data_IF_046104055414
#
_entry.id   IF_046104055414
#
_cell.length_a   1.000
_cell.length_b   1.000
_cell.length_c   1.000
_cell.angle_alpha   90.00
_cell.angle_beta   90.00
_cell.angle_gamma   90.00
#
_symmetry.space_group_name_H-M   'P 1'
#
loop_
_entity.id
_entity.type
_entity.pdbx_description
1 polymer ?
#
# COMPACT_ATOMS: atom_id res chain seq x y z
N UNK A 1 -17.10 31.21 20.35
CA UNK A 1 -16.72 29.78 19.76
C UNK A 1 -15.70 30.48 19.55
N UNK A 2 -14.15 30.62 20.20
CA UNK A 2 -13.16 31.22 19.57
C UNK A 2 -12.35 30.52 18.53
N UNK A 3 -12.25 30.90 17.40
CA UNK A 3 -11.12 30.75 16.49
C UNK A 3 -9.72 30.50 17.34
N UNK A 4 -8.62 29.56 17.94
CA UNK A 4 -7.76 29.37 18.40
C UNK A 4 -7.01 29.95 17.05
N UNK A 5 -6.42 30.66 17.91
CA UNK A 5 -5.12 30.99 16.97
C UNK A 5 -3.72 29.80 17.24
N UNK A 6 -3.95 28.97 15.69
CA UNK A 6 -3.02 28.09 15.89
C UNK A 6 -1.31 28.58 15.51
N UNK A 7 -0.93 28.89 16.51
CA UNK A 7 0.61 29.08 16.45
C UNK A 7 1.27 27.88 15.77
N UNK A 8 1.40 27.65 14.38
CA UNK A 8 2.07 26.72 14.04
C UNK A 8 3.10 27.08 14.45
N UNK A 9 3.95 25.75 14.18
CA UNK A 9 4.80 25.66 14.67
C UNK A 9 6.00 25.37 14.13
N UNK A 10 6.87 26.80 13.39
CA UNK A 10 7.76 27.17 12.88
C UNK A 10 9.09 25.57 12.94
N UNK A 11 9.11 24.96 12.08
CA UNK A 11 10.04 23.65 11.83
C UNK A 11 11.23 24.68 11.90
N UNK A 12 12.61 24.85 12.42
CA UNK A 12 13.76 25.05 12.72
C UNK A 12 14.33 24.60 11.44
N UNK A 13 13.96 23.70 10.04
CA UNK A 13 14.27 23.28 8.65
C UNK A 13 13.50 24.03 7.93
N UNK A 14 12.37 24.64 7.48
CA UNK A 14 11.69 25.16 6.80
C UNK A 14 11.89 26.31 6.33
N UNK A 15 12.33 27.04 5.00
CA UNK A 15 12.38 28.02 4.94
C UNK A 15 11.43 29.17 5.66
N UNK A 16 11.60 30.56 5.59
CA UNK A 16 10.95 31.25 7.12
C UNK A 16 9.60 31.58 6.01
N UNK A 17 8.10 31.47 7.00
CA UNK A 17 7.03 31.40 6.39
C UNK A 17 7.18 33.03 4.85
N UNK A 18 7.07 32.89 3.91
CA UNK A 18 7.15 33.55 3.17
C UNK A 18 6.22 34.32 2.58
N UNK A 19 4.98 34.29 2.93
CA UNK A 19 3.73 35.05 2.41
C UNK A 19 2.50 35.16 3.29
N UNK A 20 1.41 35.88 2.37
CA UNK A 20 0.25 35.66 3.37
C UNK A 20 -0.42 34.33 3.50
N UNK A 21 -1.33 34.42 4.73
CA UNK A 21 -1.71 33.16 4.05
C UNK A 21 -2.50 33.00 3.26
N UNK A 22 -2.43 32.12 2.32
CA UNK A 22 -3.23 32.00 1.20
C UNK A 22 -4.70 31.40 1.52
N UNK A 23 -5.82 32.17 1.50
CA UNK A 23 -6.96 31.27 1.92
C UNK A 23 -7.56 30.50 1.10
N UNK A 24 -6.74 28.95 1.45
CA UNK A 24 -7.37 27.65 1.15
C UNK A 24 -8.62 27.79 1.57
N UNK A 25 -9.69 27.37 0.63
CA UNK A 25 -10.79 26.48 1.13
C UNK A 25 -10.67 25.57 1.92
N UNK A 26 -11.15 25.72 3.28
CA UNK A 26 -11.31 24.65 4.45
C UNK A 26 -11.70 22.64 3.68
N UNK A 27 -10.98 21.92 3.58
CA UNK A 27 -11.24 20.92 2.80
C UNK A 27 -12.53 20.22 3.63
N UNK A 28 -13.25 19.09 3.10
CA UNK A 28 -14.05 18.06 3.82
C UNK A 28 -12.93 16.96 4.19
N UNK A 29 -13.34 17.03 5.56
CA UNK A 29 -12.52 15.73 6.22
C UNK A 29 -12.79 14.45 5.52
N UNK A 30 -13.93 14.15 5.46
CA UNK A 30 -14.18 12.82 4.68
C UNK A 30 -14.36 12.70 3.30
N UNK A 31 -14.13 13.32 2.63
CA UNK A 31 -13.40 13.38 1.08
C UNK A 31 -12.06 13.40 1.17
N UNK A 32 -11.22 14.21 2.54
CA UNK A 32 -9.58 14.02 2.55
C UNK A 32 -9.62 12.59 2.57
N UNK A 33 -10.27 11.70 3.70
CA UNK A 33 -10.14 10.59 3.75
C UNK A 33 -10.24 9.60 3.00
N UNK A 34 -10.88 10.00 2.45
CA UNK A 34 -11.53 9.09 0.82
C UNK A 34 -10.13 9.14 -0.38
N UNK A 35 -9.84 10.35 -0.31
CA UNK A 35 -8.86 10.27 -1.19
C UNK A 35 -7.23 9.72 -0.58
N UNK A 36 -7.34 9.87 0.84
CA UNK A 36 -6.12 9.20 1.02
C UNK A 36 -5.89 7.92 1.21
N UNK A 37 -7.27 7.13 1.18
CA UNK A 37 -7.34 5.55 1.62
C UNK A 37 -7.08 5.19 0.21
N UNK A 38 -7.73 5.66 -0.72
CA UNK A 38 -7.97 5.16 -2.04
C UNK A 38 -7.81 5.79 -3.55
N UNK A 39 -7.14 7.14 -2.84
CA UNK A 39 -6.92 7.75 -4.19
C UNK A 39 -5.42 6.94 -4.89
N UNK A 40 -5.30 7.09 -6.16
CA UNK A 40 -4.08 6.45 -6.94
C UNK A 40 -3.18 7.22 -7.51
N UNK A 41 -4.31 8.29 -7.87
CA UNK A 41 -3.58 9.46 -8.76
C UNK A 41 -3.02 8.69 -10.13
N UNK A 42 -4.00 8.11 -11.00
CA UNK A 42 -3.16 7.69 -11.98
C UNK A 42 -2.27 6.60 -11.75
N UNK A 43 -1.48 6.37 -10.99
CA UNK A 43 -0.37 5.45 -11.01
C UNK A 43 -0.51 4.15 -11.42
N UNK A 44 -1.81 3.61 -11.72
CA UNK A 44 -2.52 2.45 -11.72
C UNK A 44 -1.59 2.58 -13.00
N UNK A 45 -1.10 3.31 -14.11
CA UNK A 45 -0.89 3.02 -15.46
C UNK A 45 1.05 2.24 -14.83
N UNK A 46 1.35 2.62 -13.84
CA UNK A 46 2.96 2.40 -13.19
C UNK A 46 3.01 0.91 -12.65
N UNK A 47 1.61 0.65 -11.92
CA UNK A 47 1.48 -0.92 -11.07
C UNK A 47 1.38 -1.59 -12.00
N UNK A 48 0.20 -1.46 -12.48
CA UNK A 48 -0.18 -2.56 -13.15
C UNK A 48 0.19 -2.69 -14.81
N UNK A 49 0.24 -1.61 -15.29
CA UNK A 49 1.00 -1.93 -17.09
C UNK A 49 2.58 -1.72 -16.88
N UNK A 50 3.31 -0.84 -16.66
CA UNK A 50 4.55 -1.25 -16.58
C UNK A 50 5.78 -2.23 -15.55
N UNK A 51 5.19 -2.04 -14.36
CA UNK A 51 5.33 -3.34 -12.81
C UNK A 51 4.98 -4.35 -13.37
N UNK A 52 3.57 -4.74 -13.75
CA UNK A 52 2.93 -5.83 -13.88
C UNK A 52 2.39 -6.88 -12.38
N UNK A 53 2.13 -5.72 -11.79
CA UNK A 53 1.86 -6.15 -10.26
C UNK A 53 0.71 -7.57 -10.19
N UNK A 54 0.09 -7.19 -10.91
CA UNK A 54 -1.40 -8.05 -10.95
C UNK A 54 -0.60 -9.11 -11.53
N UNK A 55 -0.53 -9.73 -12.61
CA UNK A 55 0.21 -10.93 -12.79
C UNK A 55 1.39 -11.05 -12.35
N UNK A 56 2.14 -10.65 -11.65
CA UNK A 56 3.46 -10.54 -10.36
C UNK A 56 2.59 -11.81 -9.43
N UNK A 57 1.25 -11.00 -8.61
CA UNK A 57 1.03 -11.62 -7.72
C UNK A 57 0.40 -12.99 -8.22
N UNK A 58 -0.74 -13.16 -8.65
CA UNK A 58 -1.17 -14.15 -9.65
C UNK A 58 -0.13 -15.43 -9.66
N UNK A 59 1.00 -14.85 -10.83
CA UNK A 59 2.26 -15.70 -11.03
C UNK A 59 2.76 -16.17 -9.85
N UNK A 60 3.57 -15.77 -8.80
CA UNK A 60 3.96 -16.26 -7.94
C UNK A 60 3.25 -16.77 -6.45
N UNK A 61 1.87 -17.00 -7.17
CA UNK A 61 0.53 -17.47 -6.34
C UNK A 61 0.96 -16.40 -4.51
N UNK A 62 1.13 -15.18 -4.45
CA UNK A 62 1.13 -14.51 -3.37
C UNK A 62 0.21 -15.04 -2.41
N UNK A 63 0.07 -15.12 -0.83
CA UNK A 63 -0.56 -15.75 0.09
C UNK A 63 -0.54 -14.12 0.93
N UNK A 64 -1.53 -14.22 1.50
CA UNK A 64 -1.89 -13.13 2.49
C UNK A 64 -0.69 -13.30 3.75
N UNK A 65 -0.83 -14.32 3.63
CA UNK A 65 1.05 -14.20 4.73
C UNK A 65 2.12 -13.68 4.44
N UNK A 66 2.37 -14.01 3.25
CA UNK A 66 3.53 -13.41 2.46
C UNK A 66 3.82 -11.70 2.25
N UNK A 67 2.36 -11.87 2.25
CA UNK A 67 2.18 -9.69 1.89
C UNK A 67 2.23 -9.17 3.24
N UNK A 68 1.70 -10.39 4.33
CA UNK A 68 1.88 -9.47 6.01
C UNK A 68 3.74 -9.82 5.90
N UNK A 69 4.35 -10.42 5.60
CA UNK A 69 5.58 -10.58 5.99
C UNK A 69 6.61 -9.58 5.08
N UNK A 70 5.54 -8.87 3.71
CA UNK A 70 6.08 -8.00 3.18
C UNK A 70 5.88 -6.88 3.94
N UNK A 71 5.29 -6.58 5.01
CA UNK A 71 4.74 -5.60 5.80
C UNK A 71 3.19 -4.78 5.06
N UNK A 72 2.84 -5.37 4.69
CA UNK A 72 1.21 -4.75 4.38
C UNK A 72 0.25 -5.19 4.98
N UNK A 73 -0.70 -4.50 5.31
CA UNK A 73 -1.55 -4.66 6.12
C UNK A 73 -3.11 -4.58 5.81
N UNK A 74 -3.80 -5.52 6.46
CA UNK A 74 -5.47 -5.69 6.00
C UNK A 74 -6.21 -4.54 7.20
N UNK A 75 -6.75 -4.36 6.16
CA UNK A 75 -8.36 -3.34 7.17
C UNK A 75 -9.62 -5.07 7.62
N UNK A 76 -9.46 -5.18 8.24
CA UNK A 76 -10.54 -5.88 8.90
C UNK A 76 -12.00 -5.05 8.60
N UNK A 77 -12.15 -4.40 8.48
CA UNK A 77 -13.68 -3.51 8.87
C UNK A 77 -13.82 -3.38 6.74
N UNK A 78 -13.33 -3.24 6.40
CA UNK A 78 -13.34 -3.65 4.63
C UNK A 78 -13.84 -4.83 4.45
N UNK A 79 -13.83 -6.35 5.32
CA UNK A 79 -14.77 -7.02 4.88
C UNK A 79 -15.70 -7.27 5.52
N UNK A 80 -16.35 -8.30 5.14
CA UNK A 80 -17.91 -8.62 5.17
C UNK A 80 -17.84 -9.68 6.79
N UNK A 81 -18.96 -9.14 7.25
CA UNK A 81 -18.97 -10.12 8.86
C UNK A 81 -18.42 -11.36 8.41
N UNK A 82 -18.95 -12.36 7.87
CA UNK A 82 -19.01 -13.71 7.71
C UNK A 82 -17.47 -13.84 7.47
N UNK A 83 -16.61 -13.03 6.68
CA UNK A 83 -15.22 -13.14 6.35
C UNK A 83 -14.47 -12.46 7.83
N UNK A 84 -14.73 -11.86 8.18
CA UNK A 84 -14.26 -11.63 9.67
C UNK A 84 -14.32 -12.25 10.68
N UNK A 85 -15.49 -12.96 10.45
CA UNK A 85 -15.84 -14.09 11.64
C UNK A 85 -14.58 -15.76 11.24
N UNK A 86 -14.60 -15.81 10.20
CA UNK A 86 -14.01 -16.81 9.31
C UNK A 86 -12.50 -16.82 9.60
N UNK A 87 -12.14 -15.49 9.64
CA UNK A 87 -10.42 -15.12 9.77
C UNK A 87 -10.18 -15.24 11.53
N UNK A 88 -10.99 -14.47 12.46
CA UNK A 88 -11.23 -15.15 13.59
C UNK A 88 -11.19 -16.89 14.31
N UNK A 89 -11.84 -17.09 13.36
CA UNK A 89 -12.04 -18.44 13.82
C UNK A 89 -11.01 -19.53 13.40
N UNK A 90 -10.93 -19.50 12.49
CA UNK A 90 -9.38 -19.91 11.86
C UNK A 90 -7.97 -19.89 12.82
N UNK A 91 -7.83 -18.68 12.87
CA UNK A 91 -6.34 -17.89 13.74
C UNK A 91 -6.81 -18.73 14.83
N UNK A 92 -7.69 -18.62 15.53
CA UNK A 92 -7.97 -19.35 16.92
C UNK A 92 -7.77 -20.85 16.78
N UNK A 93 -8.12 -21.68 16.25
CA UNK A 93 -8.11 -22.85 15.45
C UNK A 93 -6.77 -23.05 15.24
N UNK A 94 -6.00 -22.52 14.35
CA UNK A 94 -4.88 -22.98 13.07
C UNK A 94 -3.64 -21.69 13.29
N UNK A 95 -3.30 -21.08 14.27
CA UNK A 95 -2.83 -19.56 14.19
C UNK A 95 -2.53 -19.20 12.49
N UNK A 96 -1.22 -19.30 12.21
CA UNK A 96 -0.73 -18.44 10.87
C UNK A 96 -0.61 -19.55 10.02
N UNK A 97 -1.46 -21.09 10.28
CA UNK A 97 -0.71 -22.05 9.69
C UNK A 97 -2.12 -22.70 8.96
N UNK A 98 -3.10 -22.04 8.73
CA UNK A 98 -4.45 -22.02 8.68
C UNK A 98 -4.54 -21.76 7.04
N UNK A 99 -5.41 -22.92 6.64
CA UNK A 99 -5.76 -22.26 4.71
C UNK A 99 -5.63 -20.97 4.51
N UNK A 100 -6.68 -20.05 5.53
CA UNK A 100 -6.91 -18.62 4.82
C UNK A 100 -5.97 -17.68 4.97
N UNK A 101 -4.69 -18.25 5.52
CA UNK A 101 -3.20 -16.95 5.15
C UNK A 101 -2.63 -17.59 4.10
N UNK A 102 -2.51 -19.03 4.04
CA UNK A 102 -1.94 -19.94 3.02
C UNK A 102 -2.51 -19.87 1.93
N UNK A 103 -3.40 -19.55 1.54
CA UNK A 103 -4.29 -19.32 0.04
C UNK A 103 -3.98 -18.23 -0.55
N UNK A 104 -4.04 -18.21 -1.97
CA UNK A 104 -3.30 -17.20 -2.80
C UNK A 104 -5.07 -16.84 -3.27
N UNK A 105 -5.75 -17.33 -3.45
CA UNK A 105 -6.96 -16.97 -3.44
C UNK A 105 -7.67 -15.46 -2.50
N UNK A 106 -7.41 -16.48 -0.98
CA UNK A 106 -7.19 -15.08 -0.20
C UNK A 106 -6.83 -13.63 -0.50
N UNK A 107 -5.93 -13.60 -0.96
CA UNK A 107 -5.17 -12.47 -1.35
C UNK A 107 -6.01 -11.82 -2.52
N UNK A 108 -6.36 -12.54 -3.82
CA UNK A 108 -7.01 -12.12 -4.51
C UNK A 108 -8.20 -11.52 -4.14
N UNK A 109 -9.46 -12.06 -3.00
CA UNK A 109 -10.40 -11.85 -2.40
C UNK A 109 -10.09 -10.51 -1.30
N UNK A 110 -8.97 -10.33 -0.67
CA UNK A 110 -8.67 -9.00 -0.32
C UNK A 110 -8.19 -7.85 -0.97
N UNK A 111 -7.39 -8.21 -1.55
CA UNK A 111 -7.42 -6.49 -2.56
C UNK A 111 -8.75 -6.79 -3.10
N UNK A 112 -9.45 -7.23 -4.27
CA UNK A 112 -10.70 -7.11 -4.82
C UNK A 112 -12.07 -6.45 -3.51
N UNK A 113 -11.75 -6.56 -2.44
CA UNK A 113 -12.39 -6.02 -1.43
C UNK A 113 -11.92 -4.42 -1.05
N UNK A 114 -10.74 -4.46 -1.46
CA UNK A 114 -9.88 -3.15 -1.16
C UNK A 114 -9.32 -2.78 0.19
N UNK A 115 -9.12 -4.49 1.18
CA UNK A 115 -8.42 -4.36 2.21
C UNK A 115 -7.62 -4.25 2.96
N UNK A 116 -6.24 -4.69 1.91
CA UNK A 116 -4.94 -4.23 1.52
C UNK A 116 -4.71 -3.03 1.51
N UNK A 117 -4.22 -2.38 2.67
CA UNK A 117 -4.17 -1.09 2.94
C UNK A 117 -3.38 -0.34 1.75
N UNK A 118 -3.69 0.69 1.23
CA UNK A 118 -2.83 1.57 0.60
C UNK A 118 -2.82 0.53 -1.50
N UNK A 119 -2.62 -0.87 -1.76
CA UNK A 119 -2.79 -1.19 -2.93
C UNK A 119 -4.41 -0.77 -2.77
N UNK A 120 -4.62 -0.57 -4.41
CA UNK A 120 -6.19 -0.35 -4.47
C UNK A 120 -6.34 -0.50 -6.12
N UNK A 121 -7.23 -1.58 -5.57
CA UNK A 121 -8.22 -2.41 -7.37
C UNK A 121 -9.37 -0.59 -7.42
N UNK A 122 -9.05 -0.93 -8.65
CA UNK A 122 -10.02 0.06 -9.65
C UNK A 122 -10.44 -0.41 -10.49
N UNK A 123 -11.58 -0.41 -10.34
CA UNK A 123 -12.90 -0.75 -11.59
C UNK A 123 -13.01 -0.21 -12.81
N UNK A 124 -12.02 -0.41 -14.14
CA UNK A 124 -11.45 0.05 -15.07
C UNK A 124 -12.17 -0.25 -16.21
N UNK A 125 -13.09 -1.36 -16.02
CA UNK A 125 -14.03 -2.21 -16.50
C UNK A 125 -15.38 -1.60 -16.83
N UNK A 126 -15.77 -1.25 -15.51
CA UNK A 126 -17.37 -0.61 -15.11
C UNK A 126 -18.30 -1.35 -15.30
N UNK A 127 -17.90 -2.50 -14.80
CA UNK A 127 -18.66 -3.61 -14.78
C UNK A 127 -19.44 -3.66 -13.13
N UNK A 128 -18.94 -2.70 -12.23
CA UNK A 128 -19.01 -2.25 -10.92
C UNK A 128 -18.35 -3.60 -9.74
N UNK A 129 -17.49 -4.48 -9.95
CA UNK A 129 -17.23 -5.60 -9.49
C UNK A 129 -15.78 -5.40 -9.59
N UNK A 130 -15.38 -5.19 -8.56
CA UNK A 130 -13.58 -5.07 -8.67
C UNK A 130 -13.00 -6.98 -8.78
N UNK A 131 -11.84 -7.02 -9.50
CA UNK A 131 -11.18 -8.19 -10.12
C UNK A 131 -9.65 -7.73 -10.65
N UNK A 132 -8.97 -7.64 -9.69
CA UNK A 132 -7.60 -7.42 -9.93
C UNK A 132 -6.72 -8.68 -10.84
N UNK A 133 -7.29 -10.02 -10.93
CA UNK A 133 -6.59 -11.08 -11.62
C UNK A 133 -7.16 -11.07 -13.06
N UNK A 134 -8.55 -10.40 -13.85
CA UNK A 134 -9.11 -10.98 -15.39
C UNK A 134 -9.10 -9.29 -16.08
N UNK A 135 -9.14 -8.07 -15.47
CA UNK A 135 -9.28 -7.05 -15.56
C UNK A 135 -9.23 -5.65 -15.51
N UNK A 136 -9.07 -5.63 -13.78
CA UNK A 136 -8.80 -4.35 -13.26
C UNK A 136 -7.46 -4.16 -12.73
N UNK A 137 -7.52 -2.44 -12.81
CA UNK A 137 -5.92 -1.98 -12.70
C UNK A 137 -5.75 -1.91 -11.19
N UNK A 138 -4.89 -2.17 -10.72
CA UNK A 138 -4.38 -1.49 -9.30
C UNK A 138 -3.29 -0.68 -9.60
N UNK A 139 -3.46 0.42 -8.36
CA UNK A 139 -2.58 2.05 -7.93
C UNK A 139 -2.35 1.56 -6.54
N UNK A 140 -1.66 2.46 -6.08
CA UNK A 140 -0.89 2.95 -4.51
C UNK A 140 -1.50 4.14 -4.02
N UNK A 141 -2.12 3.97 -2.84
CA UNK A 141 -2.33 5.22 -2.40
C UNK A 141 -1.60 5.79 -0.86
N UNK A 142 -1.77 6.77 -0.86
CA UNK A 142 -0.77 7.16 0.50
C UNK A 142 -1.19 6.76 1.86
N UNK A 143 -2.15 5.99 1.44
CA UNK A 143 -2.25 4.93 2.84
C UNK A 143 -1.50 3.44 3.02
N UNK A 144 -0.53 3.06 1.74
CA UNK A 144 0.08 2.40 1.75
C UNK A 144 1.47 2.50 2.64
N UNK A 145 1.89 4.26 2.83
CA UNK A 145 2.86 4.53 3.64
C UNK A 145 2.95 5.12 4.77
N UNK A 146 1.79 5.58 4.86
CA UNK A 146 0.91 6.45 6.04
C UNK A 146 -0.54 5.65 6.68
N UNK A 147 -0.54 4.34 6.97
CA UNK A 147 -1.29 3.42 7.57
C UNK A 147 -1.04 2.50 7.97
N UNK A 148 -1.91 2.49 9.52
CA UNK A 148 -1.25 0.98 9.47
C UNK A 148 -2.55 -0.17 10.52
N UNK A 149 -2.35 -0.93 10.83
CA UNK A 149 -3.92 -1.56 11.46
C UNK A 149 -3.69 -1.71 13.05
N UNK A 150 -4.52 -1.69 14.04
CA UNK A 150 -4.35 -1.65 15.96
C UNK A 150 -3.78 -3.11 15.87
N UNK A 151 -3.68 -3.59 15.15
CA UNK A 151 -2.99 -5.43 14.93
C UNK A 151 -4.13 -6.49 15.52
N UNK A 152 -4.99 -5.75 15.97
CA UNK A 152 -5.99 -6.81 17.10
C UNK A 152 -6.53 -8.26 16.76
N UNK A 153 -6.17 -8.44 15.01
CA UNK A 153 -6.37 -9.85 14.79
C UNK A 153 -5.33 -10.57 14.65
N UNK A 154 -4.42 -9.62 14.36
CA UNK A 154 -2.79 -10.40 13.97
C UNK A 154 -1.66 -9.43 13.44
N UNK A 155 -0.94 -10.02 14.30
CA UNK A 155 0.25 -9.04 14.46
C UNK A 155 1.38 -10.03 14.21
N UNK A 156 1.77 -9.84 12.42
CA UNK A 156 3.50 -10.03 12.50
C UNK A 156 4.81 -9.83 12.50
N UNK A 157 5.30 -10.14 13.15
CA UNK A 157 6.77 -9.84 13.80
C UNK A 157 7.42 -9.28 12.72
N UNK A 158 8.05 -8.21 12.70
CA UNK A 158 8.87 -7.50 11.59
C UNK A 158 7.80 -7.04 10.25
N UNK A 159 6.89 -7.41 10.58
CA UNK A 159 6.18 -7.30 8.95
C UNK A 159 4.79 -6.77 9.60
N UNK A 160 3.45 -6.71 8.70
CA UNK A 160 2.47 -6.16 8.84
C UNK A 160 1.36 -6.66 9.87
N UNK A 161 0.22 -6.25 9.37
CA UNK A 161 -0.81 -6.60 10.77
C UNK A 161 -2.61 -6.63 9.87
N UNK A 162 -3.13 -7.44 10.63
CA UNK A 162 -4.57 -7.61 10.30
C UNK A 162 -5.19 -6.84 11.66
N UNK A 163 -6.58 -5.94 11.20
CA UNK A 163 -7.24 -5.38 12.28
C UNK A 163 -7.62 -3.96 12.00
N UNK A 164 -7.97 -3.08 12.52
CA UNK A 164 -8.91 -2.00 12.16
C UNK A 164 -7.66 -0.91 11.72
N UNK A 165 -8.12 -0.34 10.31
CA UNK A 165 -7.37 0.62 10.43
C UNK A 165 -6.93 1.96 10.95
N UNK A 166 -6.01 1.96 10.77
CA UNK A 166 -5.66 3.80 11.47
C UNK A 166 -4.93 4.91 10.39
N UNK A 167 -5.25 5.66 10.23
CA UNK A 167 -4.47 6.69 9.11
C UNK A 167 -3.51 7.35 9.98
N UNK A 168 -2.57 7.26 9.40
CA UNK A 168 -1.55 8.44 9.72
C UNK A 168 -0.40 8.12 9.93
N UNK A 169 -0.29 7.26 11.02
CA UNK A 169 0.91 6.40 11.08
C UNK A 169 1.74 5.84 10.30
N UNK A 170 3.14 5.45 10.06
CA UNK A 170 4.61 5.29 9.50
C UNK A 170 3.97 3.91 9.69
N UNK A 171 4.11 2.66 8.57
CA UNK A 171 4.33 1.49 8.61
C UNK A 171 6.24 1.43 8.96
N UNK A 172 6.55 1.45 9.92
CA UNK A 172 8.24 1.29 9.88
C UNK A 172 8.43 -0.09 8.82
N UNK A 173 7.75 -1.12 9.04
CA UNK A 173 8.03 -2.93 9.03
C UNK A 173 7.73 -2.89 6.80
N UNK A 174 7.17 -1.45 6.40
CA UNK A 174 6.60 -2.11 4.93
C UNK A 174 8.15 -2.51 4.59
N UNK A 175 8.09 -3.38 3.77
CA UNK A 175 9.22 -4.16 2.72
C UNK A 175 8.74 -3.38 0.87
N UNK A 176 8.61 -2.79 0.79
CA UNK A 176 9.20 -1.75 -0.82
C UNK A 176 9.73 -2.12 -1.54
N UNK A 177 10.67 -3.10 -1.22
CA UNK A 177 11.86 -3.81 -1.93
C UNK A 177 11.13 -5.15 -2.25
N UNK A 178 10.35 -5.73 -1.52
CA UNK A 178 9.82 -6.97 -1.53
C UNK A 178 8.29 -7.00 -2.31
N UNK A 179 7.76 -6.10 -2.19
CA UNK A 179 6.30 -5.42 -2.82
C UNK A 179 6.55 -5.47 -4.30
N UNK A 180 7.80 -4.19 -4.99
CA UNK A 180 8.30 -4.23 -6.03
C UNK A 180 8.84 -5.69 -6.68
N UNK A 181 9.58 -6.55 -6.17
CA UNK A 181 9.98 -7.68 -6.63
C UNK A 181 8.61 -9.10 -6.85
N UNK A 182 7.48 -8.71 -6.00
CA UNK A 182 6.62 -9.51 -6.32
C UNK A 182 6.02 -9.31 -7.72
N UNK A 183 6.15 -7.91 -8.48
CA UNK A 183 5.65 -7.57 -9.90
C UNK A 183 6.35 -8.43 -10.83
N UNK A 184 5.64 -8.83 -12.15
CA UNK A 184 6.42 -9.36 -13.47
C UNK A 184 6.93 -8.77 -14.20
N UNK A 185 7.82 -7.78 -14.05
CA UNK A 185 8.17 -6.61 -14.34
C UNK A 185 8.94 -5.31 -13.16
N UNK A 186 9.50 -6.31 -12.09
CA UNK A 186 10.19 -5.32 -11.37
C UNK A 186 11.12 -5.07 -12.17
N UNK A 187 11.80 -5.09 -13.46
CA UNK A 187 13.09 -4.00 -13.78
C UNK A 187 12.47 -2.95 -14.39
N UNK A 188 10.81 -2.52 -14.33
CA UNK A 188 10.63 -0.91 -14.76
C UNK A 188 10.75 -0.12 -13.59
N UNK A 189 11.01 -0.53 -12.68
CA UNK A 189 11.70 0.39 -11.09
C UNK A 189 13.29 0.81 -11.95
N UNK A 190 13.77 -0.01 -12.74
CA UNK A 190 15.29 -0.02 -12.25
C UNK A 190 15.86 1.68 -12.92
N UNK A 191 15.05 2.02 -13.78
CA UNK A 191 15.47 3.56 -14.11
C UNK A 191 15.24 5.06 -13.43
N UNK A 192 14.86 4.45 -12.00
CA UNK A 192 14.26 5.04 -11.05
C UNK A 192 15.41 5.12 -9.76
N UNK A 193 16.55 4.05 -10.05
CA UNK A 193 17.02 3.18 -9.24
C UNK A 193 18.77 3.39 -9.75
N UNK A 194 19.78 4.14 -8.89
CA UNK A 194 21.20 4.04 -8.76
C UNK A 194 21.79 1.85 -8.68
N UNK A 195 22.08 1.13 -10.33
CA UNK A 195 21.98 -0.34 -9.19
C UNK A 195 23.22 -0.37 -9.65
N UNK A 196 23.79 -0.95 -9.49
CA UNK A 196 25.52 -1.42 -10.19
C UNK A 196 24.99 -3.04 -10.62
N UNK A 197 24.58 -3.89 -11.58
CA UNK A 197 24.18 -5.18 -11.71
C UNK A 197 25.67 -6.14 -11.85
N UNK A 198 25.93 -6.83 -11.30
CA UNK A 198 27.47 -7.61 -12.00
C UNK A 198 27.04 -8.18 -13.46
N UNK A 199 25.80 -8.76 -13.71
CA UNK A 199 25.05 -9.06 -14.97
C UNK A 199 25.39 -8.42 -16.20
N UNK A 200 25.59 -7.04 -15.49
CA UNK A 200 26.42 -5.99 -16.54
C UNK A 200 27.62 -5.15 -16.63
N UNK A 201 28.65 -6.22 -16.15
CA UNK A 201 29.63 -5.56 -15.90
C UNK A 201 30.11 -4.85 -14.77
N UNK A 202 29.23 -4.68 -13.91
CA UNK A 202 29.41 -3.95 -12.58
C UNK A 202 28.60 -2.06 -12.96
N UNK A 203 28.22 -1.85 -14.57
CA UNK A 203 28.15 -0.95 -14.87
C UNK A 203 26.44 -0.40 -14.14
N UNK A 204 26.45 0.91 -13.94
CA UNK A 204 25.27 1.39 -13.16
C UNK A 204 24.28 1.75 -14.09
N UNK A 205 23.06 1.44 -13.87
CA UNK A 205 21.88 1.85 -14.66
C UNK A 205 21.44 2.65 -13.83
N UNK A 206 21.12 4.13 -14.06
CA UNK A 206 20.02 5.43 -13.42
C UNK A 206 20.39 6.48 -13.62
N UNK A 207 19.92 7.24 -13.24
CA UNK A 207 20.08 8.63 -13.38
C UNK A 207 20.57 9.71 -12.50
N UNK A 208 21.13 8.88 -11.31
CA UNK A 208 21.86 9.80 -10.54
C UNK A 208 23.82 10.37 -10.84
N UNK A 209 23.09 11.73 -10.46
CA UNK A 209 24.80 12.07 -11.58
C UNK A 209 25.84 11.12 -11.14
N UNK A 210 27.12 11.19 -11.74
CA UNK A 210 28.56 10.53 -11.37
C UNK A 210 28.79 10.73 -10.40
N UNK A 211 28.77 11.79 -10.27
CA UNK A 211 29.44 12.58 -9.26
C UNK A 211 28.58 13.76 -8.77
N UNK A 212 28.44 14.24 -7.71
CA UNK A 212 28.24 15.79 -6.90
C UNK A 212 29.74 16.24 -7.34
N UNK A 213 30.14 16.68 -7.89
CA UNK A 213 31.78 17.38 -7.60
C UNK A 213 32.36 19.05 -7.16
#
# INVERSE_FOLDING_TARGET
MDAGSDAGTQGSDGPADQGPDFPHEVGDPASGKEVFRFETFGNEGFWTNAMRLPEGIVAQRLTPKQALMAGLSVDVEALDTATQQAVAAELAAHGTDGPLLNDPETTLKLLNANAVIGVVVKDTNGDGVLDVATGDQVGVSCALCHAITDGSVLAVPDGGSVGKRIDGPTPHTLNVGAILAIAANSRAYYPLTQVKLTANGDTSIGRAPRRWG
#
